data_IF_124779397024
#
_entry.id   IF_124779397024
#
_cell.length_a   1.000
_cell.length_b   1.000
_cell.length_c   1.000
_cell.angle_alpha   90.00
_cell.angle_beta   90.00
_cell.angle_gamma   90.00
#
_symmetry.space_group_name_H-M   'P 1'
#
loop_
_entity.id
_entity.type
_entity.pdbx_description
1 polymer ?
#
# COMPACT_ATOMS: atom_id res chain seq x y z
N UNK A 1 0.20 24.22 -10.00
CA UNK A 1 1.03 23.36 -8.77
C UNK A 1 0.40 21.78 -8.88
N UNK A 2 1.01 20.91 -8.97
CA UNK A 2 1.16 19.39 -9.15
C UNK A 2 0.68 19.15 -7.62
N UNK A 3 -0.51 19.64 -6.68
CA UNK A 3 -0.44 18.88 -5.05
C UNK A 3 -1.90 18.82 -5.13
N UNK A 4 -1.96 17.19 -4.66
CA UNK A 4 -3.21 16.73 -4.31
C UNK A 4 -3.10 15.46 -2.76
N UNK A 5 -4.28 15.13 -2.53
CA UNK A 5 -4.29 14.34 -1.02
C UNK A 5 -5.32 13.63 -1.41
N UNK A 6 -4.99 11.98 -1.21
CA UNK A 6 -5.56 11.09 -1.33
C UNK A 6 -5.96 10.53 0.31
N UNK A 7 -7.31 9.97 0.93
CA UNK A 7 -7.43 9.65 1.80
C UNK A 7 -8.00 7.88 1.34
N UNK A 8 -8.11 7.07 2.70
CA UNK A 8 -7.70 5.85 2.55
C UNK A 8 -8.32 5.20 3.56
N UNK A 9 -9.38 4.87 3.58
CA UNK A 9 -9.55 4.01 5.16
C UNK A 9 -10.10 2.38 4.61
N UNK A 10 -9.26 1.27 5.83
CA UNK A 10 -9.39 0.17 5.80
C UNK A 10 -9.85 -0.86 6.79
N UNK A 11 -10.55 -1.85 6.27
CA UNK A 11 -11.10 -2.55 7.20
C UNK A 11 -10.12 -3.64 8.04
N UNK A 12 -10.95 -4.33 8.89
CA UNK A 12 -10.24 -5.22 10.00
C UNK A 12 -9.04 -6.46 9.27
N UNK A 13 -9.47 -6.67 8.08
CA UNK A 13 -8.32 -7.20 7.33
C UNK A 13 -7.33 -6.42 6.22
N UNK A 14 -7.81 -4.93 6.65
CA UNK A 14 -6.82 -4.20 5.83
C UNK A 14 -7.13 -3.83 4.67
N UNK A 15 -8.67 -4.54 4.08
CA UNK A 15 -9.07 -4.30 2.78
C UNK A 15 -9.92 -2.60 2.93
N UNK A 16 -9.71 -1.60 1.86
CA UNK A 16 -10.48 -0.48 1.33
C UNK A 16 -11.75 -0.84 1.52
N UNK A 17 -12.20 0.55 2.24
CA UNK A 17 -13.69 0.51 2.64
C UNK A 17 -13.68 1.60 2.08
N UNK A 18 -13.13 2.74 2.25
CA UNK A 18 -13.20 4.31 1.57
C UNK A 18 -12.16 4.32 1.29
N UNK A 19 -12.50 5.78 -0.05
CA UNK A 19 -11.50 6.55 -0.70
C UNK A 19 -11.76 7.56 -1.33
N UNK A 20 -11.01 8.53 -0.86
CA UNK A 20 -11.63 9.79 -1.69
C UNK A 20 -10.78 10.70 -1.73
N UNK A 21 -10.67 11.89 -2.12
CA UNK A 21 -9.97 13.32 -2.45
C UNK A 21 -10.22 14.06 -0.87
N UNK A 22 -9.12 14.20 -0.29
CA UNK A 22 -9.59 14.67 1.06
C UNK A 22 -9.68 16.38 0.85
N UNK A 23 -10.38 17.07 1.10
CA UNK A 23 -10.75 18.20 0.84
C UNK A 23 -10.28 19.45 2.18
N UNK A 24 -10.45 18.37 3.49
CA UNK A 24 -10.22 18.93 4.67
C UNK A 24 -9.04 17.67 5.19
N UNK A 25 -7.88 18.02 5.38
CA UNK A 25 -6.90 17.07 5.91
C UNK A 25 -6.85 17.24 7.65
N UNK A 26 -7.55 16.20 7.96
CA UNK A 26 -7.47 16.16 9.25
C UNK A 26 -6.01 15.57 9.72
N UNK A 27 -5.43 16.38 10.59
CA UNK A 27 -4.04 15.48 11.62
C UNK A 27 -4.42 14.46 12.04
N UNK A 28 -4.06 13.07 10.95
CA UNK A 28 -3.97 12.02 11.76
C UNK A 28 -3.60 11.93 13.24
N UNK A 29 -2.43 12.45 13.45
CA UNK A 29 -1.99 12.85 14.79
C UNK A 29 -2.78 13.41 15.85
N UNK A 30 -3.88 13.96 15.66
CA UNK A 30 -4.94 14.19 16.91
C UNK A 30 -5.52 13.15 18.06
N UNK A 31 -5.22 14.01 18.97
CA UNK A 31 -5.56 12.44 20.25
C UNK A 31 -4.55 11.71 20.09
N UNK A 32 -3.28 11.91 20.01
CA UNK A 32 -2.28 10.65 20.09
C UNK A 32 -1.05 11.53 21.16
N UNK A 33 -1.43 12.22 22.23
CA UNK A 33 -0.10 13.12 22.69
C UNK A 33 -0.11 11.63 23.80
N UNK A 34 -0.67 11.04 24.34
CA UNK A 34 -0.52 9.90 25.19
C UNK A 34 0.56 8.94 24.68
N UNK A 35 1.00 9.17 23.58
CA UNK A 35 2.09 8.15 22.75
C UNK A 35 3.04 8.52 22.55
N UNK A 36 4.03 7.93 22.99
CA UNK A 36 5.70 7.94 22.52
C UNK A 36 6.39 8.11 21.22
N UNK A 37 7.27 9.03 20.93
CA UNK A 37 8.30 8.91 20.26
C UNK A 37 9.21 7.53 20.48
N UNK A 38 9.36 6.62 19.49
CA UNK A 38 10.66 5.76 20.12
C UNK A 38 11.70 6.26 20.11
N UNK A 39 12.38 6.04 20.96
CA UNK A 39 14.00 6.81 21.47
C UNK A 39 14.79 6.42 20.38
N UNK A 40 15.02 5.34 19.83
CA UNK A 40 15.54 5.23 18.53
C UNK A 40 15.37 5.57 17.25
N UNK A 41 14.49 6.50 17.35
CA UNK A 41 14.20 6.91 15.76
C UNK A 41 15.74 7.91 15.51
N UNK A 42 16.09 7.58 14.65
CA UNK A 42 17.17 8.31 14.17
C UNK A 42 16.92 8.97 12.54
N UNK A 43 17.80 9.73 11.93
CA UNK A 43 18.39 9.73 10.72
C UNK A 43 18.02 8.52 9.30
N UNK A 44 19.00 7.87 10.50
CA UNK A 44 19.15 6.25 9.49
C UNK A 44 17.58 5.51 9.38
N UNK A 45 16.79 5.94 9.87
CA UNK A 45 15.38 5.29 9.49
C UNK A 45 14.66 5.78 8.36
N UNK A 46 14.90 7.13 7.64
CA UNK A 46 14.74 7.96 6.80
C UNK A 46 13.68 7.06 5.59
N UNK A 47 13.01 7.49 5.01
CA UNK A 47 11.78 8.29 4.99
C UNK A 47 10.90 8.38 6.40
N UNK A 48 11.17 7.95 7.63
CA UNK A 48 10.33 7.86 8.29
C UNK A 48 10.85 8.84 9.25
N UNK A 49 9.73 10.20 9.58
CA UNK A 49 10.44 11.17 9.99
C UNK A 49 9.64 11.54 11.69
N UNK A 50 8.29 11.26 11.63
CA UNK A 50 7.70 10.96 13.18
C UNK A 50 6.97 10.17 13.12
N UNK A 51 6.78 9.15 14.64
CA UNK A 51 6.10 7.99 14.99
C UNK A 51 5.87 8.42 16.24
N UNK A 52 4.94 7.60 16.56
CA UNK A 52 3.70 7.28 18.03
C UNK A 52 3.79 6.51 18.22
N UNK A 53 4.17 5.55 19.19
CA UNK A 53 4.30 4.21 19.32
C UNK A 53 3.30 3.92 21.23
N UNK A 54 2.67 2.57 21.06
CA UNK A 54 3.05 2.31 22.00
C UNK A 54 3.63 0.84 22.95
N UNK A 55 4.51 0.51 23.67
CA UNK A 55 5.44 -0.09 23.92
C UNK A 55 4.16 -1.38 24.86
N UNK A 56 4.70 -2.29 24.48
CA UNK A 56 4.12 -3.98 24.80
C UNK A 56 4.23 -3.79 26.04
N UNK A 57 3.79 -4.60 26.92
CA UNK A 57 3.49 -4.96 28.45
C UNK A 57 4.83 -6.38 28.58
N UNK A 58 5.30 -6.07 29.81
CA UNK A 58 6.58 -6.97 30.01
C UNK A 58 6.35 -8.22 29.35
N UNK A 59 6.97 -8.53 28.66
CA UNK A 59 7.57 -10.64 28.19
C UNK A 59 8.04 -10.29 26.52
N UNK A 60 7.20 -9.31 25.66
CA UNK A 60 7.52 -8.90 24.52
C UNK A 60 8.01 -7.77 24.58
N UNK A 61 9.48 -7.41 24.55
CA UNK A 61 10.56 -6.32 24.55
C UNK A 61 9.73 -5.82 22.68
N UNK A 62 9.40 -4.99 22.60
CA UNK A 62 8.45 -4.23 21.47
C UNK A 62 7.69 -3.14 21.25
N UNK A 63 7.29 -2.58 20.53
CA UNK A 63 6.15 -1.19 20.14
C UNK A 63 5.32 -1.74 19.36
N UNK A 64 4.20 -0.79 19.14
CA UNK A 64 3.47 -1.33 17.99
C UNK A 64 2.98 0.38 17.78
N UNK A 65 2.25 0.58 16.52
CA UNK A 65 2.64 2.14 15.91
C UNK A 65 0.93 2.49 15.92
N UNK A 66 0.59 3.66 16.60
CA UNK A 66 -0.65 3.60 16.01
C UNK A 66 -0.41 5.17 15.41
N UNK A 67 0.61 5.77 15.09
CA UNK A 67 0.86 6.69 14.08
C UNK A 67 2.37 7.23 13.40
N UNK A 68 2.08 6.86 12.00
CA UNK A 68 3.71 7.46 11.47
C UNK A 68 3.09 8.30 10.17
N UNK A 69 4.47 8.99 10.78
CA UNK A 69 5.11 10.05 9.36
C UNK A 69 5.73 9.79 8.59
N UNK A 70 5.85 9.92 7.00
CA UNK A 70 7.21 9.76 6.04
C UNK A 70 6.99 10.80 5.36
N UNK A 71 8.14 11.44 5.04
CA UNK A 71 8.71 12.18 4.13
C UNK A 71 9.27 11.49 2.61
N UNK A 72 8.60 11.25 1.90
CA UNK A 72 9.33 10.18 0.61
C UNK A 72 9.63 10.88 -0.46
N UNK A 73 10.81 10.73 -0.81
CA UNK A 73 11.61 11.58 -1.73
C UNK A 73 12.30 10.85 -3.06
N UNK A 74 12.45 10.78 -4.28
CA UNK A 74 13.03 10.17 -5.15
C UNK A 74 14.33 9.29 -4.77
N UNK A 75 15.34 10.09 -3.67
CA UNK A 75 16.15 9.55 -3.38
C UNK A 75 16.09 7.95 -2.34
N UNK A 76 14.88 8.16 -1.75
CA UNK A 76 14.97 7.02 -0.95
C UNK A 76 14.69 5.54 -1.69
N UNK A 77 13.87 5.67 -2.76
CA UNK A 77 13.79 4.72 -3.42
C UNK A 77 15.05 3.60 -3.55
N UNK A 78 14.18 2.09 -3.55
CA UNK A 78 15.10 0.99 -3.60
C UNK A 78 16.27 0.88 -2.08
N UNK A 79 16.05 1.85 -1.16
CA UNK A 79 17.37 1.91 0.07
C UNK A 79 16.16 1.11 1.03
N UNK A 80 15.56 0.82 0.91
CA UNK A 80 14.51 0.01 2.27
C UNK A 80 15.58 -1.29 2.38
N UNK A 81 14.76 -2.14 3.29
CA UNK A 81 15.58 -3.21 3.76
C UNK A 81 14.31 -3.98 3.85
N UNK A 82 14.88 -5.47 3.60
CA UNK A 82 13.90 -6.85 3.34
C UNK A 82 13.48 -7.25 4.95
N UNK A 83 12.41 -8.02 4.80
CA UNK A 83 12.40 -8.98 5.79
C UNK A 83 12.88 -9.51 6.13
N UNK A 84 13.85 -10.01 5.05
CA UNK A 84 15.04 -10.86 5.78
C UNK A 84 16.17 -10.91 6.31
N UNK A 85 16.04 -9.14 6.29
CA UNK A 85 17.35 -8.70 6.79
C UNK A 85 17.33 -9.06 8.33
N UNK A 86 16.17 -9.27 8.93
CA UNK A 86 16.14 -9.37 10.37
C UNK A 86 14.97 -10.47 10.44
N UNK A 87 15.18 -11.28 10.46
CA UNK A 87 14.26 -12.61 10.19
C UNK A 87 13.85 -13.06 11.46
N UNK A 88 14.32 -12.60 12.70
CA UNK A 88 14.00 -12.38 14.61
C UNK A 88 12.84 -11.57 14.46
N UNK A 89 13.11 -10.15 13.99
CA UNK A 89 12.31 -9.36 14.40
C UNK A 89 10.98 -9.37 13.29
N UNK A 90 11.13 -9.62 12.18
CA UNK A 90 9.73 -10.24 11.60
C UNK A 90 9.28 -11.71 11.93
N UNK A 91 9.66 -12.75 12.97
CA UNK A 91 9.08 -13.58 13.29
C UNK A 91 7.97 -12.99 14.70
N UNK A 92 8.80 -11.83 15.22
CA UNK A 92 8.22 -11.76 16.56
C UNK A 92 7.18 -10.32 15.94
N UNK A 93 7.20 -9.83 15.34
CA UNK A 93 6.29 -9.15 14.35
C UNK A 93 5.00 -10.06 13.91
N UNK A 94 5.33 -10.65 13.29
CA UNK A 94 4.16 -12.11 13.13
C UNK A 94 3.18 -12.84 14.28
N UNK A 95 3.43 -13.26 15.10
CA UNK A 95 3.19 -14.00 16.23
C UNK A 95 2.55 -12.70 17.27
N UNK A 96 2.41 -11.39 16.82
CA UNK A 96 1.75 -10.43 17.55
C UNK A 96 0.41 -10.32 16.59
N UNK A 97 0.07 -11.23 15.57
CA UNK A 97 -1.46 -10.69 14.76
C UNK A 97 -1.69 -12.74 14.86
N UNK A 98 -2.48 -12.77 13.54
CA UNK A 98 -3.71 -14.05 13.39
C UNK A 98 -2.52 -15.08 12.71
N UNK A 99 -2.54 -16.69 12.99
CA UNK A 99 -1.49 -17.31 12.34
C UNK A 99 -1.30 -16.95 11.40
N UNK A 100 -2.26 -16.39 9.95
CA UNK A 100 -1.45 -16.46 8.74
C UNK A 100 -1.31 -14.75 8.64
N UNK A 101 -0.70 -13.83 9.27
CA UNK A 101 -0.19 -13.01 8.89
C UNK A 101 1.00 -13.11 9.05
N UNK A 102 1.70 -12.31 8.23
CA UNK A 102 3.16 -11.64 7.49
C UNK A 102 3.48 -10.44 8.69
N UNK A 103 4.41 -10.11 8.41
CA UNK A 103 5.56 -9.16 8.89
C UNK A 103 5.40 -7.83 7.40
N UNK A 104 4.42 -7.41 7.86
CA UNK A 104 3.81 -6.00 6.66
C UNK A 104 4.70 -5.02 6.85
N UNK A 105 5.85 -3.92 6.26
CA UNK A 105 6.25 -2.78 6.50
C UNK A 105 4.85 -1.67 6.58
N UNK A 106 4.89 -0.76 7.06
CA UNK A 106 3.93 0.73 6.65
C UNK A 106 4.58 1.31 5.63
N UNK A 107 5.68 1.28 5.57
CA UNK A 107 6.34 1.79 4.46
C UNK A 107 7.29 1.36 3.90
N UNK A 108 6.66 0.43 2.57
CA UNK A 108 7.49 -0.58 1.54
C UNK A 108 8.84 -0.38 1.40
N UNK A 109 9.61 -1.67 1.33
CA UNK A 109 11.04 -1.54 0.99
C UNK A 109 11.64 -0.43 -0.26
N UNK A 110 10.42 -0.54 -1.18
CA UNK A 110 10.82 -0.27 -2.39
C UNK A 110 10.57 1.41 -2.05
N UNK A 111 10.09 1.76 -1.62
CA UNK A 111 10.08 3.49 -0.82
C UNK A 111 11.10 3.58 -0.11
N UNK A 112 12.01 3.01 0.59
CA UNK A 112 12.99 3.14 1.42
C UNK A 112 12.72 2.74 2.95
N UNK A 113 11.31 2.33 2.90
CA UNK A 113 10.84 1.76 4.63
C UNK A 113 12.25 0.53 4.92
N UNK A 114 12.44 0.76 6.33
CA UNK A 114 13.22 -0.28 7.40
C UNK A 114 13.01 -1.11 8.10
N UNK A 115 13.70 -1.85 8.35
CA UNK A 115 13.34 -3.22 8.77
C UNK A 115 13.46 -2.91 10.51
N UNK A 116 12.65 -2.24 11.10
CA UNK A 116 12.43 -1.36 12.28
C UNK A 116 10.99 -1.67 12.81
N UNK A 117 11.28 -2.01 13.95
CA UNK A 117 9.49 -2.16 14.76
C UNK A 117 8.71 -0.99 14.57
N UNK A 118 9.18 -0.47 14.84
CA UNK A 118 7.37 0.69 14.83
C UNK A 118 7.44 1.14 12.67
N UNK A 119 8.16 0.40 12.17
CA UNK A 119 7.37 0.41 10.36
C UNK A 119 6.84 -0.73 10.29
N UNK A 120 6.58 -1.76 11.21
CA UNK A 120 6.15 -3.06 11.36
C UNK A 120 4.85 -3.39 11.92
N UNK A 121 4.20 -4.28 10.84
CA UNK A 121 2.94 -4.80 11.70
C UNK A 121 2.61 -5.71 11.63
N UNK A 122 1.77 -6.86 11.96
CA UNK A 122 1.02 -8.20 11.48
C UNK A 122 0.29 -7.82 10.51
N UNK A 123 -0.04 -7.99 9.23
CA UNK A 123 -0.94 -7.93 8.46
C UNK A 123 -1.09 -8.76 7.52
N UNK A 124 -2.58 -9.47 7.12
CA UNK A 124 -3.04 -10.57 6.43
C UNK A 124 -1.81 -10.65 4.82
N UNK A 125 -1.36 -12.37 4.74
CA UNK A 125 -0.75 -12.41 4.07
C UNK A 125 -0.96 -12.33 2.74
N UNK A 126 -1.80 -12.67 2.49
CA UNK A 126 -3.03 -11.83 0.70
C UNK A 126 -2.71 -10.58 0.72
N UNK A 127 -3.06 -9.88 1.59
CA UNK A 127 -3.17 -8.07 1.18
C UNK A 127 -1.36 -7.86 1.22
N UNK A 128 -0.61 -8.26 2.06
CA UNK A 128 0.89 -8.30 1.91
C UNK A 128 1.69 -8.68 0.73
N UNK A 129 1.32 -9.58 0.38
CA UNK A 129 1.95 -10.20 -0.72
C UNK A 129 1.05 -10.56 -2.01
N UNK A 130 -0.21 -9.45 -1.91
CA UNK A 130 -1.03 -9.39 -2.90
C UNK A 130 -1.42 -10.39 -3.92
N UNK A 131 -2.11 -11.32 -2.49
CA UNK A 131 -2.95 -12.38 -3.56
C UNK A 131 -4.14 -12.60 -3.42
N UNK A 132 -5.05 -13.31 -4.34
CA UNK A 132 -6.36 -13.69 -4.82
C UNK A 132 -7.15 -12.60 -5.17
N UNK A 133 -6.75 -12.10 -6.15
CA UNK A 133 -7.97 -10.98 -7.17
C UNK A 133 -7.43 -9.77 -6.26
N UNK A 134 -8.07 -9.00 -7.58
CA UNK A 134 -7.79 -7.52 -7.58
C UNK A 134 -8.14 -6.53 -6.46
N UNK A 135 -8.77 -6.69 -5.63
CA UNK A 135 -8.89 -6.35 -4.29
C UNK A 135 -7.80 -6.33 -3.28
N UNK A 136 -7.38 -7.30 -3.12
CA UNK A 136 -5.42 -7.90 -2.32
C UNK A 136 -4.93 -6.85 -2.74
N UNK A 137 -4.46 -6.70 -4.38
CA UNK A 137 -3.43 -6.06 -4.76
C UNK A 137 -3.34 -4.09 -4.26
N UNK A 138 -4.68 -3.83 -3.47
CA UNK A 138 -4.70 -1.99 -3.00
C UNK A 138 -3.38 -1.59 -3.27
N UNK A 139 -2.70 -2.63 -2.07
CA UNK A 139 -1.03 -1.52 -1.09
C UNK A 139 -0.35 -1.87 -2.46
N UNK A 140 0.09 -2.59 -2.99
CA UNK A 140 0.93 -2.63 -4.20
C UNK A 140 0.57 -1.68 -5.28
N UNK A 141 -0.50 -1.88 -5.82
CA UNK A 141 -0.89 -0.68 -6.35
C UNK A 141 -0.71 0.80 -5.62
N UNK A 142 -1.14 1.56 -4.74
CA UNK A 142 -0.99 2.57 -3.89
C UNK A 142 0.50 2.49 -4.17
N UNK A 143 1.40 1.69 -3.39
CA UNK A 143 3.32 1.79 -3.13
C UNK A 143 3.83 2.04 -5.28
N UNK A 144 2.91 1.08 -5.49
CA UNK A 144 3.74 1.23 -7.11
C UNK A 144 3.16 2.89 -7.69
N UNK A 145 2.21 3.36 -7.42
CA UNK A 145 1.91 4.87 -7.69
C UNK A 145 2.52 6.00 -7.12
N UNK A 146 2.81 5.75 -5.68
CA UNK A 146 4.14 6.41 -5.26
C UNK A 146 5.19 6.41 -5.68
N UNK A 147 5.64 5.32 -5.88
CA UNK A 147 6.80 5.19 -7.23
C UNK A 147 7.15 6.29 -8.34
N UNK A 148 6.21 5.65 -8.83
CA UNK A 148 5.46 6.58 -10.24
C UNK A 148 5.92 8.08 -10.40
N UNK A 149 4.96 8.53 -8.95
CA UNK A 149 4.71 10.02 -8.79
C UNK A 149 6.59 10.09 -8.58
N UNK A 150 7.30 9.42 -7.70
CA UNK A 150 8.49 10.35 -7.62
C UNK A 150 9.38 10.12 -8.64
N UNK A 151 9.22 9.47 -9.66
CA UNK A 151 9.91 9.13 -10.80
C UNK A 151 9.57 10.40 -11.90
N UNK A 152 8.16 10.97 -11.61
CA UNK A 152 7.78 11.65 -12.93
C UNK A 152 8.02 12.86 -13.42
N UNK A 153 8.87 12.87 -14.83
CA UNK A 153 9.66 13.74 -14.94
C UNK A 153 9.38 15.30 -14.83
N UNK A 154 7.83 15.00 -15.60
CA UNK A 154 7.62 16.47 -15.61
C UNK A 154 7.16 16.95 -14.23
N UNK A 155 7.03 16.42 -12.91
CA UNK A 155 6.91 17.03 -11.67
C UNK A 155 8.32 17.60 -11.44
N UNK A 156 8.26 18.65 -10.63
CA UNK A 156 9.70 19.51 -10.27
C UNK A 156 9.86 18.57 -8.33
N UNK A 157 11.23 18.49 -8.31
CA UNK A 157 11.27 18.10 -7.00
C UNK A 157 9.60 16.81 -6.51
N UNK A 158 9.33 15.73 -7.14
CA UNK A 158 8.12 15.25 -6.66
C UNK A 158 8.78 14.71 -5.24
N UNK A 159 8.00 14.89 -4.15
CA UNK A 159 7.81 13.68 -3.28
C UNK A 159 6.06 13.81 -2.61
N UNK A 160 6.34 12.65 -1.29
CA UNK A 160 4.72 12.41 -1.28
C UNK A 160 4.99 12.27 0.55
N UNK A 161 4.23 13.00 1.09
CA UNK A 161 3.96 13.25 2.43
C UNK A 161 2.72 11.99 2.78
N UNK A 162 3.52 11.07 3.51
CA UNK A 162 2.66 9.69 3.76
C UNK A 162 2.06 9.72 5.36
N UNK A 163 0.60 9.82 5.61
CA UNK A 163 1.11 9.49 7.07
C UNK A 163 -0.35 7.98 7.05
N UNK A 164 -0.03 7.26 8.73
CA UNK A 164 -1.53 6.40 9.08
C UNK A 164 -1.52 6.57 10.21
N UNK A 165 -2.76 6.33 10.60
CA UNK A 165 -3.61 5.84 11.49
C UNK A 165 -3.95 4.18 12.05
N UNK A 166 -3.30 3.75 13.13
CA UNK A 166 -3.61 2.46 13.17
C UNK A 166 -4.90 2.33 14.74
N UNK A 167 -5.80 1.48 14.67
CA UNK A 167 -7.00 1.28 15.44
C UNK A 167 -6.60 0.19 16.03
N UNK A 168 -6.98 -0.23 17.33
CA UNK A 168 -6.64 -1.71 17.58
C UNK A 168 -8.10 -1.45 18.89
N UNK A 169 -8.86 -1.99 18.16
CA UNK A 169 -9.71 -2.35 18.78
C UNK A 169 -10.66 -4.01 19.06
N UNK A 170 -9.34 -5.33 18.53
CA UNK A 170 -9.83 -6.48 18.38
C UNK A 170 -9.34 -6.71 20.02
N UNK A 171 -9.99 -7.33 20.64
CA UNK A 171 -9.14 -7.67 22.45
C UNK A 171 -8.61 -8.94 21.95
N UNK A 172 -9.19 -9.92 21.04
CA UNK A 172 -8.24 -11.24 20.76
C UNK A 172 -6.65 -10.67 19.88
N UNK A 173 -6.57 -9.73 19.12
CA UNK A 173 -5.22 -9.73 18.61
C UNK A 173 -5.10 -7.90 18.94
N UNK A 174 -4.67 -7.74 20.31
CA UNK A 174 -4.90 -6.42 20.33
C UNK A 174 -3.36 -5.85 20.15
N UNK A 175 -2.19 -6.44 19.59
CA UNK A 175 -0.94 -5.81 18.98
C UNK A 175 -1.38 -5.90 17.37
N UNK A 176 -2.72 -6.60 16.64
CA UNK A 176 -2.48 -6.52 15.02
C UNK A 176 -4.06 -5.38 14.85
N UNK A 177 -3.46 -3.85 13.75
CA UNK A 177 -4.15 -2.79 13.26
C UNK A 177 -5.53 -4.14 13.29
N UNK A 178 -6.85 -3.32 13.85
CA UNK A 178 -7.98 -3.63 13.28
C UNK A 178 -8.20 -2.59 12.21
N UNK A 179 -7.87 -1.39 12.21
CA UNK A 179 -7.96 -0.58 11.26
C UNK A 179 -7.16 0.67 10.64
N UNK A 180 -7.36 0.70 9.31
CA UNK A 180 -5.96 1.38 8.83
C UNK A 180 -6.70 2.86 8.30
N UNK A 181 -6.46 4.37 8.72
CA UNK A 181 -6.69 5.66 7.80
C UNK A 181 -5.48 5.78 7.48
N UNK A 182 -5.42 6.47 5.95
CA UNK A 182 -3.80 6.70 5.58
C UNK A 182 -4.42 7.75 5.03
N UNK A 183 -3.32 9.17 4.75
CA UNK A 183 -3.51 10.18 4.07
C UNK A 183 -1.81 10.39 3.41
N UNK A 184 -2.65 10.21 1.85
CA UNK A 184 -0.83 10.58 1.27
C UNK A 184 -1.15 11.49 -0.06
N UNK A 185 -0.15 12.64 0.79
CA UNK A 185 -0.26 13.87 -0.40
C UNK A 185 0.69 13.51 -1.17
N UNK A 186 0.72 13.67 -2.74
CA UNK A 186 1.34 13.92 -3.78
C UNK A 186 1.40 15.13 -4.01
N UNK A 187 3.02 15.63 -3.77
CA UNK A 187 3.75 17.11 -3.55
C UNK A 187 4.48 17.18 -4.79
N UNK A 188 4.41 18.30 -5.62
CA UNK A 188 5.38 18.52 -6.64
C UNK A 188 5.04 20.05 -7.02
N UNK A 189 6.48 21.01 -7.19
CA UNK A 189 6.41 22.48 -8.06
C UNK A 189 6.42 21.94 -9.59
N UNK A 190 5.24 23.12 -9.45
CA UNK A 190 5.45 23.32 -11.66
C UNK A 190 6.53 23.49 -12.20
N UNK A 191 7.03 22.63 -12.63
CA UNK A 191 8.44 23.12 -13.50
C UNK A 191 7.65 24.15 -14.47
N UNK A 192 7.89 25.64 -14.42
CA UNK A 192 6.42 26.38 -15.34
C UNK A 192 7.35 26.54 -16.70
N UNK A 193 7.49 25.40 -17.40
CA UNK A 193 7.26 24.82 -18.62
C UNK A 193 6.22 24.63 -19.01
N UNK A 194 5.26 25.94 -19.97
CA UNK A 194 4.01 25.88 -20.71
C UNK A 194 3.93 24.94 -21.60
N UNK A 195 3.44 23.63 -20.88
CA UNK A 195 2.38 23.01 -21.72
C UNK A 195 0.77 23.75 -21.48
N UNK A 196 1.24 24.07 -23.23
CA UNK A 196 -0.55 24.75 -23.62
C UNK A 196 -1.79 23.56 -23.50
N UNK A 197 -1.84 23.71 -22.18
CA UNK A 197 -3.28 22.82 -21.63
C UNK A 197 -4.80 23.62 -22.50
N UNK A 198 -4.34 23.14 -23.93
CA UNK A 198 -5.56 23.77 -24.69
C UNK A 198 -6.65 22.44 -24.41
N UNK A 199 -7.92 22.69 -23.99
CA UNK A 199 -9.21 22.40 -23.77
C UNK A 199 -9.47 21.50 -21.77
N UNK A 200 -10.16 22.73 -21.33
CA UNK A 200 -10.70 22.62 -19.76
C UNK A 200 -11.75 21.20 -19.43
N UNK A 201 -11.98 20.53 -20.93
CA UNK A 201 -12.41 19.29 -20.56
C UNK A 201 -12.22 18.14 -20.66
N UNK A 202 -10.49 17.88 -20.38
CA UNK A 202 -9.77 16.91 -20.57
C UNK A 202 -9.02 16.69 -19.06
N UNK A 203 -9.34 17.62 -18.18
CA UNK A 203 -9.19 16.66 -17.04
C UNK A 203 -9.65 15.48 -15.71
N UNK A 204 -10.63 15.21 -16.60
CA UNK A 204 -11.16 13.70 -16.33
C UNK A 204 -10.15 12.62 -17.31
N UNK A 205 -9.27 11.46 -16.44
CA UNK A 205 -9.43 9.86 -17.23
C UNK A 205 -10.48 9.75 -17.53
N UNK A 206 -10.26 10.18 -18.73
CA UNK A 206 -11.52 8.82 -19.89
C UNK A 206 -11.59 7.66 -19.31
N UNK A 207 -12.68 6.37 -19.92
CA UNK A 207 -12.33 5.62 -19.56
C UNK A 207 -11.30 4.34 -21.03
N UNK A 208 -11.34 5.09 -21.73
CA UNK A 208 -9.40 4.20 -22.40
C UNK A 208 -8.87 4.43 -21.61
N UNK A 209 -8.39 5.94 -21.21
CA UNK A 209 -6.89 6.11 -20.55
C UNK A 209 -7.17 5.21 -19.18
N UNK A 210 -7.92 5.24 -18.39
CA UNK A 210 -8.26 4.21 -17.14
C UNK A 210 -8.23 3.04 -17.67
N UNK A 211 -8.58 2.11 -18.54
CA UNK A 211 -8.31 0.87 -19.02
C UNK A 211 -6.79 0.85 -19.21
N UNK A 212 -6.19 1.66 -20.19
CA UNK A 212 -4.51 1.44 -20.28
C UNK A 212 -3.60 1.61 -19.33
N UNK A 213 -3.97 2.55 -18.47
CA UNK A 213 -2.97 2.50 -17.33
C UNK A 213 -3.42 1.78 -16.28
N UNK A 214 -4.48 1.11 -16.08
CA UNK A 214 -5.11 0.36 -15.16
C UNK A 214 -3.98 -1.41 -15.62
N UNK A 215 -4.28 -1.75 -17.05
CA UNK A 215 -3.54 -2.84 -17.34
C UNK A 215 -2.13 -2.98 -17.13
N UNK A 216 -1.51 -1.66 -17.65
CA UNK A 216 -0.11 -1.57 -17.08
C UNK A 216 0.08 -1.29 -15.98
N UNK A 217 -0.37 -0.85 -14.85
CA UNK A 217 -0.45 -1.15 -13.34
C UNK A 217 0.04 -2.37 -13.08
N UNK A 218 -1.43 -3.17 -13.46
CA UNK A 218 -1.42 -4.72 -13.39
C UNK A 218 -0.50 -5.51 -13.78
N UNK A 219 -0.16 -5.18 -14.62
CA UNK A 219 1.37 -6.10 -15.50
C UNK A 219 2.35 -5.73 -14.71
N UNK A 220 2.63 -4.45 -13.93
CA UNK A 220 3.76 -4.04 -13.07
C UNK A 220 3.73 -5.45 -11.91
N UNK A 221 2.54 -4.99 -11.32
CA UNK A 221 2.33 -6.21 -9.98
C UNK A 221 2.62 -7.40 -10.26
N UNK A 222 1.65 -8.19 -11.37
CA UNK A 222 2.32 -9.35 -11.73
C UNK A 222 3.76 -9.55 -11.96
N UNK A 223 4.41 -9.18 -12.45
CA UNK A 223 5.57 -8.96 -13.09
C UNK A 223 6.20 -9.16 -11.88
N UNK A 224 6.19 -8.26 -10.29
CA UNK A 224 6.88 -8.20 -9.22
C UNK A 224 6.63 -10.22 -8.46
N UNK A 225 5.80 -10.07 -8.76
CA UNK A 225 4.95 -11.44 -8.20
C UNK A 225 5.90 -12.85 -8.39
N UNK A 226 6.18 -12.70 -9.84
CA UNK A 226 7.26 -13.98 -10.07
C UNK A 226 8.88 -13.88 -9.54
N UNK A 227 9.54 -14.91 -9.30
CA UNK A 227 10.79 -15.15 -9.32
C UNK A 227 11.63 -14.88 -10.68
N UNK A 228 11.17 -13.94 -11.28
CA UNK A 228 12.21 -13.92 -12.43
C UNK A 228 13.13 -12.70 -12.34
N UNK A 229 14.09 -12.75 -13.17
CA UNK A 229 15.51 -11.96 -13.07
C UNK A 229 15.08 -10.47 -12.98
N UNK A 230 15.53 -9.96 -12.09
CA UNK A 230 15.74 -8.80 -12.26
C UNK A 230 15.78 -7.49 -13.62
N UNK A 231 16.38 -8.29 -14.76
CA UNK A 231 15.66 -7.38 -16.17
C UNK A 231 14.47 -7.07 -16.71
N UNK A 232 13.58 -8.12 -15.95
CA UNK A 232 12.66 -8.21 -16.49
C UNK A 232 11.33 -7.13 -15.91
N UNK A 233 11.56 -6.67 -14.29
CA UNK A 233 10.89 -5.93 -13.65
C UNK A 233 11.45 -4.38 -13.69
N UNK A 234 12.40 -4.06 -14.44
CA UNK A 234 13.15 -3.24 -14.81
C UNK A 234 12.60 -2.46 -16.22
N UNK A 235 12.18 -3.37 -17.22
CA UNK A 235 11.93 -3.31 -18.32
C UNK A 235 10.53 -3.15 -18.38
N UNK A 236 9.49 -3.10 -17.28
CA UNK A 236 7.73 -3.10 -17.11
C UNK A 236 7.52 -2.25 -16.05
N UNK A 237 8.52 -1.55 -15.86
CA UNK A 237 7.97 -0.50 -14.77
C UNK A 237 8.86 1.05 -15.62
N UNK A 238 9.69 0.78 -16.41
CA UNK A 238 9.82 1.80 -17.19
C UNK A 238 9.36 2.04 -18.48
N UNK A 239 8.68 0.93 -19.15
CA UNK A 239 7.01 1.00 -19.74
C UNK A 239 6.04 1.99 -19.14
N UNK A 240 5.64 1.25 -17.44
CA UNK A 240 5.27 1.81 -16.36
C UNK A 240 5.08 3.43 -16.65
N UNK A 241 6.34 3.92 -16.54
CA UNK A 241 6.42 5.54 -16.42
C UNK A 241 6.69 6.06 -17.60
N UNK A 242 6.83 5.70 -18.27
CA UNK A 242 6.69 6.16 -19.75
C UNK A 242 5.13 6.34 -20.02
N UNK A 243 4.23 5.65 -19.86
CA UNK A 243 3.00 5.40 -19.89
C UNK A 243 2.39 6.85 -18.91
N UNK A 244 2.65 6.53 -17.76
CA UNK A 244 2.02 7.69 -16.73
C UNK A 244 3.01 9.33 -16.85
N UNK A 245 4.21 9.57 -17.70
CA UNK A 245 4.53 10.56 -18.12
C UNK A 245 3.79 11.06 -18.99
N UNK A 246 2.42 10.35 -20.06
CA UNK A 246 2.05 11.31 -20.17
C UNK A 246 0.54 11.55 -20.22
N UNK A 247 0.56 11.74 -18.82
CA UNK A 247 -0.64 11.92 -18.31
C UNK A 247 -0.64 13.28 -17.18
N UNK A 248 -1.54 14.14 -16.89
CA UNK A 248 -1.67 15.37 -16.21
C UNK A 248 -1.44 14.92 -14.97
N UNK A 249 -1.33 15.93 -13.95
CA UNK A 249 -1.46 15.65 -12.13
C UNK A 249 -3.17 15.30 -12.12
N UNK A 250 -3.95 15.93 -12.61
CA UNK A 250 -5.17 16.05 -12.54
C UNK A 250 -6.20 14.32 -13.15
N UNK A 251 -5.64 14.17 -14.13
CA UNK A 251 -5.38 12.51 -14.83
C UNK A 251 -5.23 11.79 -13.52
N UNK A 252 -4.25 11.50 -13.50
CA UNK A 252 -3.41 11.04 -12.55
C UNK A 252 -4.13 10.76 -11.25
N UNK A 253 -4.14 11.88 -10.23
CA UNK A 253 -5.05 12.20 -9.29
C UNK A 253 -6.77 11.27 -9.80
N UNK A 254 -7.63 11.60 -11.17
CA UNK A 254 -8.75 10.71 -10.66
C UNK A 254 -8.55 9.16 -11.67
N UNK A 255 -7.79 8.80 -11.83
CA UNK A 255 -6.87 7.44 -12.02
C UNK A 255 -7.06 6.91 -10.71
N UNK A 256 -6.14 7.50 -9.74
CA UNK A 256 -5.99 6.82 -8.22
C UNK A 256 -7.44 6.43 -7.91
N UNK A 257 -8.07 7.49 -8.52
CA UNK A 257 -9.76 7.87 -7.54
C UNK A 257 -10.64 6.31 -8.07
N UNK A 258 -10.47 6.33 -9.11
CA UNK A 258 -10.77 5.66 -10.39
C UNK A 258 -10.59 4.27 -9.29
N UNK A 259 -9.56 3.71 -9.45
CA UNK A 259 -8.28 2.43 -9.33
C UNK A 259 -9.00 1.84 -7.53
N UNK A 260 -8.83 3.08 -6.59
CA UNK A 260 -9.69 2.84 -5.37
C UNK A 260 -11.06 2.14 -5.48
N UNK A 261 -11.75 2.47 -6.44
CA UNK A 261 -13.25 2.09 -6.40
C UNK A 261 -13.25 0.77 -6.95
N UNK A 262 -12.13 0.37 -7.56
CA UNK A 262 -12.21 -0.40 -8.10
C UNK A 262 -11.52 -2.08 -7.14
N UNK A 263 -10.85 -1.31 -6.45
CA UNK A 263 -10.67 -1.86 -5.21
C UNK A 263 -11.39 -2.44 -4.44
N UNK A 264 -12.52 -1.62 -3.97
CA UNK A 264 -14.11 -2.29 -3.55
C UNK A 264 -15.03 -2.94 -4.05
N UNK A 265 -14.68 -2.87 -5.25
CA UNK A 265 -15.79 -3.56 -6.44
C UNK A 265 -15.55 -5.17 -5.91
N UNK A 266 -14.76 -5.89 -5.47
CA UNK A 266 -14.29 -7.14 -5.85
C UNK A 266 -15.52 -8.31 -5.05
N UNK A 267 -16.33 -8.05 -4.30
CA UNK A 267 -17.02 -8.80 -3.84
C UNK A 267 -18.51 -9.02 -3.97
N UNK A 268 -18.66 -8.86 -5.29
CA UNK A 268 -20.08 -9.39 -5.63
C UNK A 268 -19.92 -10.43 -7.05
N UNK A 269 -19.22 -11.26 -6.93
CA UNK A 269 -19.22 -12.12 -8.05
C UNK A 269 -19.62 -13.34 -6.13
N UNK A 270 -20.85 -14.12 -6.70
CA UNK A 270 -21.29 -15.13 -6.01
C UNK A 270 -20.35 -16.25 -6.51
N UNK A 271 -19.70 -17.05 -5.46
CA UNK A 271 -19.26 -17.81 -6.24
C UNK A 271 -20.06 -19.15 -6.94
N UNK A 272 -20.21 -18.81 -8.29
CA UNK A 272 -20.97 -20.20 -9.46
C UNK A 272 -20.18 -20.94 -9.42
N UNK A 273 -19.58 -21.78 -8.72
CA UNK A 273 -18.52 -23.16 -9.00
C UNK A 273 -18.50 -24.30 -7.77
N UNK A 274 -19.90 -24.72 -7.46
CA UNK A 274 -20.22 -25.55 -6.63
C UNK A 274 -20.81 -26.28 -7.07
N UNK A 275 -20.26 -26.51 -8.63
CA UNK A 275 -20.96 -28.30 -8.95
C UNK A 275 -20.57 -28.85 -8.52
N UNK A 276 -21.02 -29.25 -7.43
CA UNK A 276 -20.41 -31.11 -6.33
C UNK A 276 -20.54 -32.44 -7.50
N UNK A 277 -19.89 -32.55 -8.10
CA UNK A 277 -19.48 -33.53 -8.95
C UNK A 277 -19.92 -35.06 -7.36
N UNK A 278 -20.75 -35.16 -7.44
CA UNK A 278 -21.25 -36.00 -6.52
C UNK A 278 -20.59 -37.88 -7.04
N UNK A 279 -19.75 -38.21 -6.96
CA UNK A 279 -18.77 -39.65 -7.78
C UNK A 279 -20.22 -40.75 -6.38
N UNK A 280 -20.69 -41.64 -7.04
CA UNK A 280 -21.30 -42.46 -6.11
C UNK A 280 -20.37 -43.39 -5.80
N UNK A 281 -20.29 -43.67 -4.48
CA UNK A 281 -19.23 -44.72 -4.18
C UNK A 281 -19.88 -46.12 -4.81
N UNK A 282 -18.52 -47.23 -5.54
CA UNK A 282 -19.03 -48.40 -5.72
C UNK A 282 -19.53 -49.28 -4.44
N UNK A 283 -20.44 -50.18 -4.63
CA UNK A 283 -20.86 -50.98 -3.85
C UNK A 283 -19.87 -52.04 -3.77
N UNK A 284 -19.51 -52.46 -2.35
CA UNK A 284 -18.81 -53.21 -2.24
C UNK A 284 -19.04 -54.88 -2.01
N UNK A 285 -17.27 -55.38 -3.25
CA UNK A 285 -17.41 -56.81 -3.70
C UNK A 285 -18.14 -57.55 -2.54
N UNK A 286 -18.86 -58.51 -2.60
CA UNK A 286 -19.27 -59.53 -2.38
C UNK A 286 -17.88 -60.32 -2.02
N UNK A 287 -17.40 -60.89 -0.74
CA UNK A 287 -16.55 -62.30 -0.76
C UNK A 287 -17.06 -63.50 -1.06
N UNK A 288 -16.68 -64.70 -1.92
CA UNK A 288 -16.74 -65.72 -1.55
C UNK A 288 -16.32 -66.14 -0.56
#
# INVERSE_FOLDING_TARGET
MANFTIELDTDSDVHVVDGRQAVDCDDLSTGLQDYERPKDLTKEYLPICNVKVEQLSSGDQGQKTHWLLAEIYEEHLGKGEPTSKNRSLAGKIRSRGKSDDDCGHIIACSLGGKMVDFNLFPLNKNINRGFKGWKNHWRRGIEHLIYIWLKKRFCHKPHVQFQVRFFYTDPQYPNRPHHGKFLIHFKGSDSGANMKVNNLDKNQCSTEVYTRLKGVLQNVIENELEPVAEPNYEKVISKALSEFDNVSCEQFQHFILLLINDFKKDEQQPSTSASSSYRPMPAPLKSK
#
